data_IF_041247081534
#
_entry.id   IF_041247081534
#
_cell.length_a   1.000
_cell.length_b   1.000
_cell.length_c   1.000
_cell.angle_alpha   90.00
_cell.angle_beta   90.00
_cell.angle_gamma   90.00
#
_symmetry.space_group_name_H-M   'P 1'
#
loop_
_entity.id
_entity.type
_entity.pdbx_description
1 polymer ?
#
# COMPACT_ATOMS: atom_id res chain seq x y z
N UNK A 1 23.70 -14.54 0.57
CA UNK A 1 22.65 -13.67 0.71
C UNK A 1 21.12 -14.03 1.43
N UNK A 2 21.35 -14.16 2.55
CA UNK A 2 19.93 -14.68 2.92
C UNK A 2 18.35 -13.74 2.78
N UNK A 3 17.83 -14.15 1.66
CA UNK A 3 16.87 -13.25 1.62
C UNK A 3 16.01 -13.22 2.61
N UNK A 4 16.03 -12.41 3.46
CA UNK A 4 15.29 -12.12 5.00
C UNK A 4 13.94 -12.38 4.90
N UNK A 5 13.58 -13.72 5.29
CA UNK A 5 11.85 -14.19 5.12
C UNK A 5 11.07 -13.69 6.17
N UNK A 6 9.89 -13.69 5.14
CA UNK A 6 8.53 -13.18 6.28
C UNK A 6 8.20 -13.61 7.93
N UNK A 7 8.80 -14.95 8.37
CA UNK A 7 9.21 -15.46 9.58
C UNK A 7 10.13 -14.93 10.62
N UNK A 8 11.29 -14.36 9.78
CA UNK A 8 12.25 -13.45 10.47
C UNK A 8 11.86 -11.67 10.99
N UNK A 9 10.32 -11.42 10.48
CA UNK A 9 9.98 -10.03 11.47
C UNK A 9 9.52 -10.06 12.73
N UNK A 10 9.77 -9.50 13.63
CA UNK A 10 9.00 -9.38 14.71
C UNK A 10 7.42 -9.41 14.62
N UNK A 11 7.07 -9.59 15.61
CA UNK A 11 5.38 -9.74 15.25
C UNK A 11 4.85 -8.77 15.85
N UNK A 12 5.66 -6.94 16.01
CA UNK A 12 5.34 -5.63 15.82
C UNK A 12 4.89 -5.46 13.97
N UNK A 13 6.25 -5.37 13.66
CA UNK A 13 6.91 -5.12 11.84
C UNK A 13 5.52 -5.92 11.47
N UNK A 14 5.28 -7.09 11.75
CA UNK A 14 4.42 -7.78 11.09
C UNK A 14 2.71 -7.18 11.16
N UNK A 15 2.18 -6.99 12.41
CA UNK A 15 1.58 -6.38 12.83
C UNK A 15 1.40 -5.18 12.12
N UNK A 16 1.85 -3.92 12.34
CA UNK A 16 2.55 -2.57 11.57
C UNK A 16 1.66 -2.80 10.01
N UNK A 17 2.72 -4.04 9.00
CA UNK A 17 2.55 -4.27 8.01
C UNK A 17 1.43 -4.69 7.61
N UNK A 18 0.55 -5.45 8.22
CA UNK A 18 -1.21 -5.57 8.51
C UNK A 18 -2.13 -4.51 8.48
N UNK A 19 -1.97 -3.99 9.42
CA UNK A 19 -2.71 -2.94 10.01
C UNK A 19 -2.63 -1.44 8.67
N UNK A 20 -1.27 -1.11 8.47
CA UNK A 20 -1.05 -0.27 7.08
C UNK A 20 -1.78 -0.67 5.75
N UNK A 21 -1.98 -2.10 5.66
CA UNK A 21 -1.87 -3.13 4.32
C UNK A 21 -4.21 -2.61 4.39
N UNK A 22 -4.12 -2.77 5.93
CA UNK A 22 -5.78 -2.52 5.69
C UNK A 22 -6.32 -1.51 6.09
N UNK A 23 -5.88 -0.27 6.10
CA UNK A 23 -6.06 1.05 6.35
C UNK A 23 -5.43 1.44 5.16
N UNK A 24 -4.92 1.41 4.30
CA UNK A 24 -4.26 1.05 2.67
C UNK A 24 -5.69 0.90 1.77
N UNK A 25 -6.45 -0.21 2.16
CA UNK A 25 -7.26 -1.05 0.95
C UNK A 25 -8.74 -0.46 1.63
N UNK A 26 -8.92 -0.03 3.03
CA UNK A 26 -10.66 0.57 3.33
C UNK A 26 -10.24 2.35 2.58
N UNK A 27 -9.47 2.90 2.78
CA UNK A 27 -9.22 4.31 2.43
C UNK A 27 -9.78 4.36 0.57
N UNK A 28 -8.87 3.07 0.33
CA UNK A 28 -9.06 3.09 -1.32
C UNK A 28 -10.10 2.71 -2.03
N UNK A 29 -11.30 1.25 -0.94
CA UNK A 29 -12.39 1.14 -1.38
C UNK A 29 -13.60 2.28 -0.89
N UNK A 30 -13.35 3.09 0.13
CA UNK A 30 -14.17 4.70 0.48
C UNK A 30 -14.08 5.29 -0.81
N UNK A 31 -12.85 5.81 -1.36
CA UNK A 31 -12.49 6.68 -2.08
C UNK A 31 -13.61 6.14 -3.34
N UNK A 32 -13.35 5.19 -3.74
CA UNK A 32 -14.01 4.30 -4.98
C UNK A 32 -15.72 4.89 -4.92
N UNK A 33 -16.21 4.39 -3.55
CA UNK A 33 -17.18 4.48 -3.16
C UNK A 33 -17.89 5.62 -3.28
N UNK A 34 -17.11 6.59 -2.77
CA UNK A 34 -17.54 8.07 -2.79
C UNK A 34 -17.62 8.74 -3.80
N UNK A 35 -16.66 8.10 -5.04
CA UNK A 35 -16.44 8.50 -6.66
C UNK A 35 -17.49 7.85 -7.32
N UNK A 36 -18.56 6.85 -6.90
CA UNK A 36 -18.95 6.07 -7.58
C UNK A 36 -20.38 6.62 -6.91
N UNK A 37 -20.82 7.46 -6.05
CA UNK A 37 -21.92 8.16 -5.43
C UNK A 37 -21.47 9.44 -5.60
N UNK A 38 -20.94 9.80 -6.07
CA UNK A 38 -21.14 11.44 -5.98
C UNK A 38 -21.76 11.94 -7.64
N UNK A 39 -21.89 12.91 -7.69
CA UNK A 39 -22.67 13.47 -9.41
C UNK A 39 -21.29 14.05 -10.18
N UNK A 40 -21.26 13.46 -11.27
CA UNK A 40 -19.91 13.18 -12.59
C UNK A 40 -19.62 15.33 -12.28
N UNK A 41 -20.90 15.54 -12.13
CA UNK A 41 -20.84 17.80 -12.05
C UNK A 41 -19.79 17.66 -10.97
N UNK A 42 -19.93 17.43 -10.13
CA UNK A 42 -19.16 17.72 -8.61
C UNK A 42 -17.66 17.08 -8.85
N UNK A 43 -17.73 16.20 -9.42
CA UNK A 43 -16.00 15.44 -9.70
C UNK A 43 -15.49 16.68 -10.79
N UNK A 44 -14.18 16.78 -10.29
CA UNK A 44 -13.37 17.89 -11.00
C UNK A 44 -12.35 16.75 -11.83
N UNK A 45 -13.23 17.02 -13.23
CA UNK A 45 -12.60 15.60 -14.09
C UNK A 45 -13.36 14.01 -14.22
N UNK A 46 -12.95 13.39 -14.99
CA UNK A 46 -13.87 12.28 -15.35
C UNK A 46 -13.77 11.26 -14.39
N UNK A 47 -15.19 10.49 -13.92
CA UNK A 47 -15.22 9.30 -12.85
C UNK A 47 -13.71 8.04 -13.02
N UNK A 48 -13.52 8.22 -14.56
CA UNK A 48 -12.94 6.80 -14.96
C UNK A 48 -10.98 7.50 -14.65
N UNK A 49 -10.60 8.58 -15.13
CA UNK A 49 -9.78 9.40 -14.48
C UNK A 49 -9.04 9.04 -12.99
N UNK A 50 -10.07 9.55 -12.26
CA UNK A 50 -9.91 9.12 -10.72
C UNK A 50 -10.21 7.94 -10.39
N UNK A 51 -10.57 7.02 -10.79
CA UNK A 51 -11.10 5.28 -10.40
C UNK A 51 -9.62 5.21 -11.22
N UNK A 52 -8.88 5.52 -12.24
CA UNK A 52 -7.08 4.77 -12.54
C UNK A 52 -6.35 5.52 -11.53
N UNK A 53 -6.28 6.50 -11.23
CA UNK A 53 -5.42 7.40 -10.03
C UNK A 53 -5.39 6.41 -9.14
N UNK A 54 -6.23 6.12 -8.17
CA UNK A 54 -7.01 5.27 -6.84
C UNK A 54 -6.60 4.01 -7.25
N UNK A 55 -6.51 3.30 -8.41
CA UNK A 55 -5.31 2.07 -8.45
C UNK A 55 -4.18 1.90 -8.82
N UNK A 56 -3.84 2.92 -9.27
CA UNK A 56 -2.22 3.15 -9.85
C UNK A 56 -1.65 3.29 -8.20
N UNK A 57 -2.53 4.31 -7.65
CA UNK A 57 -1.66 4.54 -6.26
C UNK A 57 -1.84 3.39 -5.40
N UNK A 58 -2.90 2.68 -5.43
CA UNK A 58 -2.77 1.09 -4.31
C UNK A 58 -1.74 -0.04 -5.20
N UNK A 59 -1.99 -0.67 -6.56
CA UNK A 59 -0.84 -0.95 -7.23
C UNK A 59 0.30 -1.32 -7.18
N UNK A 60 0.97 0.42 -7.18
CA UNK A 60 2.70 0.70 -7.40
C UNK A 60 3.03 -0.10 -5.78
N UNK A 61 2.71 0.81 -4.67
CA UNK A 61 2.90 0.32 -3.23
C UNK A 61 3.32 -1.10 -3.31
N UNK A 62 2.37 -1.57 -3.41
CA UNK A 62 1.97 -3.00 -3.72
C UNK A 62 3.28 -3.96 -4.42
N UNK A 63 2.95 -3.93 -5.41
CA UNK A 63 4.05 -4.04 -6.23
C UNK A 63 5.50 -4.01 -6.01
N UNK A 64 5.62 -2.85 -4.97
CA UNK A 64 6.97 -2.58 -4.67
C UNK A 64 6.99 -3.18 -3.23
N UNK A 65 6.43 -3.76 -2.29
CA UNK A 65 6.17 -4.20 -1.25
C UNK A 65 6.38 -6.08 -1.77
N UNK A 66 5.93 -6.72 -2.74
CA UNK A 66 5.83 -8.01 -3.22
C UNK A 66 6.90 -8.36 -3.92
N UNK A 67 7.73 -7.03 -4.75
CA UNK A 67 8.89 -7.38 -5.50
C UNK A 67 10.09 -6.49 -5.25
N UNK A 68 9.58 -5.39 -5.17
CA UNK A 68 11.02 -4.17 -5.02
C UNK A 68 11.90 -3.88 -3.45
N UNK A 69 10.52 -4.21 -2.79
CA UNK A 69 11.46 -4.59 -0.96
C UNK A 69 12.85 -5.25 -1.23
N UNK A 70 13.88 -4.93 -0.64
CA UNK A 70 15.32 -5.78 -0.40
C UNK A 70 15.69 -5.27 0.83
N UNK A 71 15.44 -5.75 1.72
CA UNK A 71 15.81 -5.70 3.49
C UNK A 71 16.76 -5.53 3.68
N UNK A 72 17.47 -4.49 3.69
CA UNK A 72 18.75 -3.56 4.05
C UNK A 72 18.82 -4.45 5.60
N UNK A 73 20.25 -5.29 5.15
CA UNK A 73 20.63 -6.77 6.17
C UNK A 73 20.97 -5.38 7.49
N UNK A 74 20.47 -5.23 8.68
CA UNK A 74 21.05 -4.37 9.50
C UNK A 74 22.65 -4.71 9.75
N UNK A 75 23.74 -3.49 9.28
CA UNK A 75 25.45 -3.78 9.54
C UNK A 75 24.58 -3.76 11.55
N UNK A 76 25.96 -4.89 11.82
CA UNK A 76 25.52 -5.10 13.07
C UNK A 76 26.62 -3.95 13.37
N UNK A 77 25.82 -3.20 14.84
CA UNK A 77 26.43 -2.15 15.39
C UNK A 77 27.68 -2.72 16.64
N UNK A 78 28.63 -2.45 15.69
CA UNK A 78 30.30 -2.52 16.44
C UNK A 78 30.07 -1.78 17.38
N UNK A 79 30.48 -2.73 18.40
CA UNK A 79 31.14 -1.99 19.95
C UNK A 79 32.24 -1.37 20.26
#
# INVERSE_FOLDING_TARGET
>A
MAKKQWSELTSGQRTAAIVAGCVQLSLAATAWADLARRPAEEVDGSKAMWAAIIAVNFVRPLAYFARGRKMVAQAPAEA
#
